data_IF_780890065295
#
_entry.id   IF_780890065295
#
_cell.length_a   1.000
_cell.length_b   1.000
_cell.length_c   1.000
_cell.angle_alpha   90.00
_cell.angle_beta   90.00
_cell.angle_gamma   90.00
#
_symmetry.space_group_name_H-M   'P 1'
#
loop_
_entity.id
_entity.type
_entity.pdbx_description
1 polymer ?
#
# COMPACT_ATOMS: atom_id res chain seq x y z
N UNK A 1 0.09 -9.07 -27.56
CA UNK A 1 0.15 -8.31 -26.50
C UNK A 1 1.74 -8.72 -25.53
N UNK A 2 2.58 -7.76 -25.38
CA UNK A 2 3.65 -8.22 -24.20
C UNK A 2 2.76 -8.82 -22.62
N UNK A 3 3.34 -9.52 -22.11
CA UNK A 3 2.67 -9.90 -20.85
C UNK A 3 2.77 -9.00 -19.76
N UNK A 4 1.50 -8.54 -19.43
CA UNK A 4 1.48 -7.70 -18.78
C UNK A 4 1.74 -8.32 -17.05
N UNK A 5 3.29 -7.57 -16.47
CA UNK A 5 3.72 -7.84 -15.73
C UNK A 5 2.82 -7.75 -14.41
N UNK A 6 2.28 -8.92 -13.64
CA UNK A 6 1.60 -9.34 -12.56
C UNK A 6 2.26 -9.08 -10.86
N UNK A 7 2.07 -8.53 -10.72
CA UNK A 7 2.55 -8.88 -8.76
C UNK A 7 1.44 -8.06 -8.19
N UNK A 8 2.32 -8.01 -6.91
CA UNK A 8 1.94 -7.49 -5.23
C UNK A 8 2.20 -6.49 -5.06
N UNK A 9 1.22 -5.36 -4.98
CA UNK A 9 2.00 -3.34 -4.11
C UNK A 9 2.53 -4.04 -2.94
N UNK A 10 4.10 -3.76 -2.24
CA UNK A 10 4.00 -3.45 -0.98
C UNK A 10 4.58 -1.83 -1.15
N UNK A 11 3.71 -0.92 -0.17
CA UNK A 11 4.45 0.45 0.22
C UNK A 11 4.44 0.43 1.74
N UNK A 12 5.12 1.40 2.19
CA UNK A 12 5.43 2.13 3.57
C UNK A 12 5.89 3.14 3.34
N UNK A 13 6.08 4.18 4.91
CA UNK A 13 6.58 4.82 5.30
C UNK A 13 8.21 4.78 5.50
N UNK A 14 9.20 5.64 5.16
CA UNK A 14 10.20 5.79 5.39
C UNK A 14 10.52 7.08 6.24
N UNK A 15 11.52 6.63 6.91
CA UNK A 15 11.99 8.41 7.78
C UNK A 15 10.53 9.35 9.02
N UNK A 16 10.81 10.58 9.39
CA UNK A 16 10.10 11.08 10.72
C UNK A 16 8.47 11.45 9.43
N UNK A 17 7.16 11.12 10.58
CA UNK A 17 5.97 11.68 9.43
C UNK A 17 5.97 12.96 9.60
N UNK A 18 4.55 13.23 8.42
CA UNK A 18 4.51 14.71 7.64
C UNK A 18 3.16 14.83 7.81
N UNK A 19 2.49 16.14 7.72
CA UNK A 19 1.07 16.35 7.81
C UNK A 19 0.77 15.93 7.09
N UNK A 20 0.97 15.33 5.45
CA UNK A 20 0.37 14.82 4.39
C UNK A 20 0.72 13.49 3.71
N UNK A 21 1.66 12.88 4.49
CA UNK A 21 2.12 11.08 4.59
C UNK A 21 1.38 10.32 3.89
N UNK A 22 0.21 9.93 5.14
CA UNK A 22 -1.05 9.37 4.81
C UNK A 22 -1.75 9.80 3.60
N UNK A 23 -2.05 10.88 3.26
CA UNK A 23 -2.41 11.16 2.05
C UNK A 23 -1.83 10.69 0.66
N UNK A 24 -0.87 10.75 0.80
CA UNK A 24 0.03 9.73 -0.36
C UNK A 24 -0.19 8.58 -0.14
N UNK A 25 -0.36 8.00 0.61
CA UNK A 25 -0.85 6.43 1.26
C UNK A 25 -2.00 6.16 0.41
N UNK A 26 -2.81 7.12 1.27
CA UNK A 26 -4.22 6.91 0.45
C UNK A 26 -4.32 6.93 -1.28
N UNK A 27 -3.57 8.01 -1.53
CA UNK A 27 -3.69 7.83 -3.28
C UNK A 27 -2.97 6.43 -3.75
N UNK A 28 -1.95 5.86 -3.08
CA UNK A 28 -1.36 4.71 -3.95
C UNK A 28 -2.61 3.82 -3.40
N UNK A 29 -2.84 3.63 -2.46
CA UNK A 29 -4.06 1.80 -2.37
C UNK A 29 -5.04 2.67 -3.42
N UNK A 30 -6.16 3.50 -3.14
CA UNK A 30 -7.02 3.56 -4.02
C UNK A 30 -6.58 3.37 -5.79
N UNK A 31 -5.58 3.77 -6.15
CA UNK A 31 -4.81 3.75 -7.43
C UNK A 31 -4.80 2.52 -7.91
N UNK A 32 -4.22 1.53 -7.04
CA UNK A 32 -3.50 0.15 -6.90
C UNK A 32 -4.65 -0.38 -7.30
N UNK A 33 -5.90 -0.55 -6.44
CA UNK A 33 -7.26 -1.32 -6.41
C UNK A 33 -7.94 -1.20 -8.03
N UNK A 34 -7.51 -0.24 -9.01
CA UNK A 34 -8.17 -0.16 -10.32
C UNK A 34 -7.37 -0.88 -11.27
N UNK A 35 -6.28 -1.39 -10.58
CA UNK A 35 -5.36 -2.28 -11.77
C UNK A 35 -4.99 -3.27 -11.42
N UNK A 36 -6.11 -4.56 -12.53
CA UNK A 36 -6.16 -6.19 -12.30
C UNK A 36 -4.94 -7.31 -12.34
N UNK A 37 -3.71 -6.10 -12.68
CA UNK A 37 -2.27 -6.40 -12.65
C UNK A 37 -1.88 -6.76 -11.25
N UNK A 38 -2.63 -5.72 -10.72
CA UNK A 38 -1.84 -5.71 -8.97
C UNK A 38 -2.68 -6.99 -7.92
N UNK A 39 -1.73 -7.80 -7.43
CA UNK A 39 -2.98 -8.29 -7.12
C UNK A 39 -3.92 -8.28 -5.83
N UNK A 40 -2.41 -8.61 -4.19
CA UNK A 40 -2.55 -7.25 -3.36
C UNK A 40 -2.30 -6.62 -3.07
N UNK A 41 -2.17 -5.51 -1.95
CA UNK A 41 -1.64 -4.35 -1.90
C UNK A 41 -1.03 -4.48 -0.29
N UNK A 42 -0.31 -4.30 0.24
CA UNK A 42 0.22 -4.87 1.38
C UNK A 42 1.16 -3.11 1.97
N UNK A 43 0.85 -2.99 3.41
CA UNK A 43 1.55 -1.56 4.13
C UNK A 43 2.51 -2.49 4.59
N UNK A 44 3.84 -1.18 4.81
CA UNK A 44 4.70 -2.07 6.03
C UNK A 44 4.31 -1.49 7.49
N UNK A 45 4.37 -2.46 8.21
CA UNK A 45 4.34 -1.97 9.70
C UNK A 45 5.76 -2.19 10.04
N UNK A 46 6.22 -0.54 10.99
CA UNK A 46 7.01 -0.17 11.03
C UNK A 46 8.11 0.22 9.86
N UNK A 47 7.61 0.48 9.22
CA UNK A 47 8.54 0.48 7.64
C UNK A 47 9.44 -0.88 7.18
N UNK A 48 10.37 -0.48 7.04
CA UNK A 48 11.51 -1.47 6.40
C UNK A 48 11.84 -2.73 7.21
N UNK A 49 11.38 -2.47 8.43
CA UNK A 49 11.81 -3.29 9.96
C UNK A 49 11.12 -4.44 9.63
N UNK A 50 9.66 -3.63 9.97
CA UNK A 50 8.40 -4.67 9.39
C UNK A 50 8.33 -5.95 8.27
N UNK A 51 9.01 -5.30 6.87
CA UNK A 51 8.77 -6.36 5.60
C UNK A 51 10.14 -7.83 6.42
N UNK A 52 10.86 -6.39 6.88
CA UNK A 52 12.39 -8.09 7.31
C UNK A 52 11.98 -8.99 8.14
N UNK A 53 10.62 -8.86 8.87
CA UNK A 53 10.24 -9.64 9.97
C UNK A 53 8.91 -9.93 9.55
N UNK A 54 8.58 -9.97 8.30
CA UNK A 54 7.33 -10.29 7.98
C UNK A 54 5.62 -9.96 7.91
N UNK A 55 6.04 -8.88 8.82
CA UNK A 55 5.13 -8.06 9.41
C UNK A 55 4.37 -6.94 8.33
N UNK A 56 3.32 -7.36 7.57
CA UNK A 56 2.64 -6.63 6.98
C UNK A 56 1.30 -6.60 7.34
N UNK A 57 0.51 -5.18 6.92
CA UNK A 57 -0.71 -4.90 6.87
C UNK A 57 -1.72 -5.14 5.43
N UNK A 58 -2.79 -6.13 5.51
CA UNK A 58 -3.12 -6.22 3.99
C UNK A 58 -4.56 -4.92 3.89
N UNK A 59 -3.98 -3.65 3.50
CA UNK A 59 -4.69 -2.80 3.05
C UNK A 59 -5.68 -2.74 2.18
N UNK A 60 -5.12 -3.78 0.92
CA UNK A 60 -6.76 -3.76 0.03
C UNK A 60 -8.02 -4.76 0.82
N UNK A 61 -7.62 -5.02 2.01
CA UNK A 61 -9.01 -5.36 2.72
C UNK A 61 -9.47 -4.41 3.62
N UNK A 62 -9.03 -3.14 3.60
CA UNK A 62 -10.05 -2.13 4.22
C UNK A 62 -10.53 -1.36 3.83
N UNK A 63 -11.85 -0.81 4.19
CA UNK A 63 -13.02 0.04 3.63
C UNK A 63 -12.44 1.09 2.60
N UNK A 64 -13.15 1.41 1.71
CA UNK A 64 -12.67 2.80 1.00
C UNK A 64 -13.02 4.10 1.92
N UNK A 65 -13.91 4.08 2.95
CA UNK A 65 -13.90 5.19 4.02
C UNK A 65 -12.64 5.33 4.64
N UNK A 66 -12.24 3.72 5.00
CA UNK A 66 -10.96 4.00 5.69
C UNK A 66 -9.65 4.60 5.63
N UNK A 67 -9.77 3.93 3.75
CA UNK A 67 -8.65 4.57 3.05
C UNK A 67 -8.53 5.83 2.95
N UNK A 68 -10.30 6.88 2.63
CA UNK A 68 -10.35 8.02 2.66
C UNK A 68 -9.72 8.93 3.73
N UNK A 69 -9.66 8.41 4.99
CA UNK A 69 -9.49 9.45 6.15
C UNK A 69 -8.18 9.30 6.42
N UNK A 70 -7.14 8.57 5.65
CA UNK A 70 -5.64 8.89 5.50
C UNK A 70 -4.98 10.14 5.57
#
# INVERSE_FOLDING_TARGET
MPDTLKGNLIVGQSGGPTAVINASLAGIVQEALKHSEIGSVYGMLHGIEGVLKEELIDLGKESPDTIELL
#
